data_IF_869478915798
#
_entry.id   IF_869478915798
#
_cell.length_a   1.000
_cell.length_b   1.000
_cell.length_c   1.000
_cell.angle_alpha   90.00
_cell.angle_beta   90.00
_cell.angle_gamma   90.00
#
_symmetry.space_group_name_H-M   'P 1'
#
loop_
_entity.id
_entity.type
_entity.pdbx_description
1 polymer ?
#
# COMPACT_ATOMS: atom_id res chain seq x y z
N UNK A 1 3.66 -1.82 19.38
CA UNK A 1 4.54 -0.79 19.16
C UNK A 1 3.90 0.52 19.19
N UNK A 2 4.60 1.69 19.51
CA UNK A 2 4.13 3.13 19.28
C UNK A 2 4.35 3.73 18.04
N UNK A 3 3.59 4.55 17.42
CA UNK A 3 3.46 5.41 16.19
C UNK A 3 4.94 5.64 16.15
N UNK A 4 5.53 6.28 16.65
CA UNK A 4 7.05 7.23 16.11
C UNK A 4 7.83 5.91 16.11
N UNK A 5 7.92 4.81 17.14
CA UNK A 5 8.98 3.90 17.09
C UNK A 5 8.57 3.01 15.43
N UNK A 6 7.17 2.66 15.66
CA UNK A 6 7.50 2.22 13.74
C UNK A 6 7.69 3.16 12.43
N UNK A 7 7.17 4.36 12.42
CA UNK A 7 8.04 5.43 11.70
C UNK A 7 9.87 5.31 11.71
N UNK A 8 10.33 5.59 13.13
CA UNK A 8 11.97 5.20 13.12
C UNK A 8 12.16 4.00 12.59
N UNK A 9 11.71 2.80 12.77
CA UNK A 9 11.80 1.45 12.47
C UNK A 9 11.94 1.58 10.73
N UNK A 10 10.62 1.90 10.21
CA UNK A 10 10.39 1.84 8.62
C UNK A 10 11.90 2.86 7.99
N UNK A 11 12.13 3.96 8.89
CA UNK A 11 12.79 5.32 7.41
C UNK A 11 14.31 4.54 7.23
N UNK A 12 14.85 3.10 7.61
CA UNK A 12 16.04 2.60 6.95
C UNK A 12 15.45 2.59 5.59
N UNK A 13 14.35 1.46 5.94
CA UNK A 13 13.67 0.60 4.42
C UNK A 13 14.14 1.42 3.01
N UNK A 14 15.23 0.75 2.15
CA UNK A 14 15.58 1.70 0.84
C UNK A 14 15.12 1.57 -0.21
N UNK A 15 14.47 2.84 -0.53
CA UNK A 15 14.47 2.69 -2.09
C UNK A 15 14.39 2.33 -3.45
N UNK A 16 13.70 2.50 -4.46
CA UNK A 16 13.45 2.05 -5.42
C UNK A 16 14.97 2.21 -6.09
N UNK A 17 16.02 1.03 -6.63
CA UNK A 17 16.92 1.33 -7.49
C UNK A 17 16.96 1.83 -8.63
N UNK A 18 16.45 1.70 -9.42
CA UNK A 18 15.69 1.97 -10.38
C UNK A 18 14.22 2.40 -10.88
N UNK A 19 13.85 3.60 -10.21
CA UNK A 19 12.34 3.66 -10.35
C UNK A 19 11.66 3.94 -11.85
N UNK A 20 10.68 2.99 -12.03
CA UNK A 20 10.32 3.66 -13.37
C UNK A 20 8.85 4.05 -13.75
N UNK A 21 9.30 5.68 -14.23
CA UNK A 21 8.28 6.31 -13.93
C UNK A 21 6.64 6.07 -14.45
N UNK A 22 6.44 5.01 -15.70
CA UNK A 22 5.30 4.04 -16.37
C UNK A 22 4.68 3.54 -15.31
N UNK A 23 5.43 3.04 -14.09
CA UNK A 23 4.73 2.38 -13.23
C UNK A 23 4.78 3.25 -11.71
N UNK A 24 4.83 4.45 -11.43
CA UNK A 24 4.60 5.42 -10.46
C UNK A 24 5.16 4.84 -9.40
N UNK A 25 6.48 4.47 -9.48
CA UNK A 25 7.71 3.81 -8.57
C UNK A 25 7.53 5.21 -7.86
N UNK A 26 7.09 5.60 -6.40
CA UNK A 26 7.57 6.10 -5.73
C UNK A 26 7.18 5.59 -4.65
N UNK A 27 8.34 5.61 -3.53
CA UNK A 27 8.20 5.05 -2.38
C UNK A 27 7.42 5.64 -1.41
N UNK A 28 6.46 4.77 -0.47
CA UNK A 28 5.74 5.43 0.29
C UNK A 28 6.97 6.41 1.69
N UNK A 29 5.87 7.58 2.00
CA UNK A 29 7.23 7.42 3.06
C UNK A 29 6.92 6.92 4.45
N UNK A 30 7.95 6.64 5.11
CA UNK A 30 7.73 6.13 6.26
C UNK A 30 6.57 6.86 7.36
N UNK A 31 6.78 8.08 7.40
CA UNK A 31 5.63 8.64 8.32
C UNK A 31 4.34 8.36 8.23
N UNK A 32 3.88 8.17 6.75
CA UNK A 32 2.75 8.15 5.88
C UNK A 32 2.40 6.74 6.10
N UNK A 33 3.37 6.05 5.97
CA UNK A 33 3.02 3.90 6.27
C UNK A 33 2.86 4.22 6.98
N UNK A 34 3.74 4.14 8.67
CA UNK A 34 3.79 4.07 10.10
C UNK A 34 2.03 4.78 10.37
N UNK A 35 1.55 5.99 9.73
CA UNK A 35 0.20 6.54 10.30
C UNK A 35 -1.02 5.55 9.50
N UNK A 36 -0.67 5.16 8.61
CA UNK A 36 -1.85 4.06 7.77
C UNK A 36 -2.23 2.70 8.81
N UNK A 37 -0.58 2.02 8.63
CA UNK A 37 -0.76 0.80 9.64
C UNK A 37 -0.68 1.28 10.84
N UNK A 38 -0.46 2.20 11.35
CA UNK A 38 -0.91 2.48 13.20
C UNK A 38 -2.45 2.67 13.41
N UNK A 39 -2.66 3.43 12.58
CA UNK A 39 -4.62 3.75 12.55
C UNK A 39 -5.30 2.43 12.08
N UNK A 40 -4.77 1.38 11.13
CA UNK A 40 -5.47 -0.21 10.80
C UNK A 40 -5.14 -0.80 12.12
N UNK A 41 -4.12 -0.72 12.83
CA UNK A 41 -3.31 -1.59 14.49
C UNK A 41 -4.42 -1.23 14.89
N UNK A 42 -4.77 0.41 15.51
CA UNK A 42 -6.11 0.69 16.19
C UNK A 42 -7.11 0.09 16.49
N UNK A 43 -7.66 -0.28 14.79
CA UNK A 43 -8.44 -1.00 14.56
C UNK A 43 -9.21 -2.23 14.63
N UNK A 44 -8.00 -2.78 14.99
CA UNK A 44 -7.85 -4.19 14.95
C UNK A 44 -7.42 -5.11 13.86
N UNK A 45 -7.31 -4.07 12.61
CA UNK A 45 -7.13 -5.00 11.35
C UNK A 45 -5.61 -5.65 10.88
N UNK A 46 -4.79 -5.34 11.77
CA UNK A 46 -3.27 -6.26 11.28
C UNK A 46 -2.66 -7.00 12.74
N UNK A 47 -3.05 -6.80 13.64
CA UNK A 47 -2.56 -7.71 15.26
C UNK A 47 -3.32 -8.84 14.46
N UNK A 48 -2.72 -10.16 14.27
CA UNK A 48 -3.30 -11.56 14.50
C UNK A 48 -3.98 -11.75 13.10
N UNK A 49 -3.75 -10.83 12.03
CA UNK A 49 -4.91 -10.89 10.93
C UNK A 49 -3.98 -11.40 9.51
N UNK A 50 -4.24 -11.73 8.94
CA UNK A 50 -3.93 -12.12 7.51
C UNK A 50 -3.69 -10.62 6.59
N UNK A 51 -2.55 -10.54 6.40
CA UNK A 51 -2.73 -8.81 5.40
C UNK A 51 -1.92 -9.53 4.78
N UNK A 52 -2.78 -8.47 3.26
CA UNK A 52 -2.52 -8.23 1.80
C UNK A 52 -1.98 -6.68 1.68
N UNK A 53 -0.74 -7.10 0.93
CA UNK A 53 -0.39 -5.62 0.15
C UNK A 53 0.20 -5.63 -1.15
N UNK A 54 -1.19 -4.23 -1.68
CA UNK A 54 -1.14 -4.61 -2.73
C UNK A 54 -0.34 -3.80 -3.71
N UNK A 55 0.60 -3.81 -4.53
CA UNK A 55 1.71 -3.24 -5.27
C UNK A 55 2.74 -2.43 -3.92
N UNK A 56 2.91 -3.67 -3.73
CA UNK A 56 4.03 -3.53 -2.39
C UNK A 56 5.72 -2.86 -2.54
N UNK A 57 5.42 -2.61 -3.82
CA UNK A 57 7.19 -1.77 -4.27
C UNK A 57 7.88 -2.32 -3.15
N UNK A 58 8.94 -1.54 -2.55
CA UNK A 58 9.98 -1.88 -1.88
C UNK A 58 9.73 -2.23 -0.06
N UNK A 59 8.18 -2.62 -0.51
CA UNK A 59 7.51 -3.82 1.02
C UNK A 59 7.46 -2.45 2.43
N UNK A 60 7.83 -1.09 2.09
CA UNK A 60 7.38 -0.75 3.13
C UNK A 60 6.44 -0.91 4.06
N UNK A 61 4.72 -0.99 3.59
CA UNK A 61 3.74 -1.26 4.07
C UNK A 61 3.67 -2.63 4.35
N UNK A 62 4.04 -3.79 3.88
CA UNK A 62 3.54 -5.02 3.98
C UNK A 62 4.89 -5.46 4.98
N UNK A 63 6.18 -4.91 5.30
CA UNK A 63 7.32 -5.19 6.68
C UNK A 63 6.60 -4.41 7.51
N UNK A 64 6.40 -3.10 7.49
CA UNK A 64 5.49 -2.58 9.12
C UNK A 64 4.33 -3.35 9.55
N UNK A 65 3.37 -3.62 8.61
CA UNK A 65 2.41 -4.63 8.94
C UNK A 65 3.08 -6.19 9.52
N UNK A 66 3.80 -6.27 9.14
CA UNK A 66 4.90 -7.58 9.59
C UNK A 66 5.11 -7.26 11.08
N UNK A 67 5.68 -5.98 11.70
CA UNK A 67 6.60 -5.35 12.56
C UNK A 67 5.21 -5.50 13.51
N UNK A 68 4.22 -5.41 13.01
CA UNK A 68 3.23 -4.89 13.98
C UNK A 68 2.38 -6.00 14.29
N UNK A 69 2.87 -7.21 14.01
CA UNK A 69 2.00 -8.39 14.49
C UNK A 69 1.20 -8.95 13.80
N UNK A 70 1.28 -8.76 12.25
CA UNK A 70 0.09 -9.69 11.40
C UNK A 70 0.66 -11.21 11.76
N UNK A 71 -0.38 -12.07 11.26
CA UNK A 71 0.20 -13.40 11.67
C UNK A 71 0.47 -13.68 9.71
N UNK A 72 0.25 -13.51 9.08
CA UNK A 72 0.97 -13.49 7.77
C UNK A 72 0.27 -12.11 6.96
N UNK A 73 1.76 -12.22 6.25
CA UNK A 73 1.86 -11.07 5.43
C UNK A 73 2.53 -11.55 3.48
N UNK A 74 1.19 -11.06 2.66
CA UNK A 74 1.67 -11.38 1.38
C UNK A 74 1.21 -9.67 0.94
N UNK A 75 2.76 -9.84 0.12
CA UNK A 75 2.71 -8.42 -0.58
C UNK A 75 2.78 -8.78 -2.33
N UNK A 76 2.32 -8.15 -3.41
CA UNK A 76 2.61 -8.16 -4.29
C UNK A 76 2.97 -6.99 -5.25
N UNK A 77 3.67 -7.40 -6.39
CA UNK A 77 4.65 -6.68 -7.11
C UNK A 77 4.54 -7.04 -8.67
N UNK A 78 4.44 -5.92 -9.37
CA UNK A 78 4.58 -6.48 -10.68
C UNK A 78 6.10 -6.29 -11.27
N UNK A 79 6.80 -5.66 -10.67
CA UNK A 79 8.51 -5.41 -10.91
C UNK A 79 9.36 -6.07 -10.19
N UNK A 80 9.91 -7.02 -10.71
CA UNK A 80 10.39 -8.33 -9.76
C UNK A 80 11.56 -7.55 -9.02
N UNK A 81 12.27 -6.50 -9.54
CA UNK A 81 13.32 -5.99 -8.96
C UNK A 81 12.77 -5.13 -7.91
N UNK A 82 11.15 -4.55 -7.77
CA UNK A 82 10.53 -3.69 -6.93
C UNK A 82 10.81 -5.22 -5.58
N UNK A 83 10.68 -6.43 -6.01
CA UNK A 83 10.17 -7.22 -5.14
C UNK A 83 11.55 -7.85 -4.48
N UNK A 84 12.64 -7.82 -5.17
CA UNK A 84 13.78 -8.27 -5.03
C UNK A 84 14.43 -6.80 -3.96
N UNK A 85 13.90 -6.13 -4.01
CA UNK A 85 14.36 -4.74 -2.75
C UNK A 85 13.50 -4.57 -1.85
N UNK A 86 12.43 -5.08 -1.61
CA UNK A 86 11.41 -5.62 -0.74
C UNK A 86 11.85 -6.66 0.17
N UNK A 87 12.34 -7.81 -0.26
CA UNK A 87 12.98 -8.86 0.33
C UNK A 87 14.45 -8.86 0.75
N UNK A 88 14.93 -7.96 0.07
CA UNK A 88 15.95 -7.26 0.85
C UNK A 88 16.32 -6.56 2.12
N UNK A 89 14.79 -6.07 2.19
CA UNK A 89 14.69 -4.70 3.23
C UNK A 89 13.99 -5.22 4.50
N UNK A 90 12.71 -6.34 3.95
CA UNK A 90 12.28 -7.59 5.10
C UNK A 90 13.48 -8.08 5.57
N UNK A 91 14.41 -8.53 5.01
CA UNK A 91 15.49 -10.08 5.42
C UNK A 91 16.36 -8.29 6.49
N UNK A 92 16.80 -7.45 6.11
CA UNK A 92 17.00 -6.22 7.10
C UNK A 92 16.80 -6.12 8.41
N UNK A 93 15.38 -6.31 8.25
CA UNK A 93 14.26 -5.84 9.70
C UNK A 93 13.43 -6.92 10.21
N UNK A 94 14.16 -8.36 9.92
CA UNK A 94 13.60 -9.13 10.27
C UNK A 94 12.10 -9.79 10.39
N UNK A 95 11.84 -8.90 9.05
CA UNK A 95 10.31 -9.05 8.97
C UNK A 95 10.07 -10.07 7.68
N UNK A 96 8.97 -11.07 8.16
CA UNK A 96 8.58 -12.06 7.92
C UNK A 96 7.19 -11.99 6.92
N UNK A 97 7.83 -11.98 5.72
CA UNK A 97 6.86 -11.36 4.61
C UNK A 97 6.90 -12.45 3.24
N UNK A 98 5.64 -12.79 2.99
CA UNK A 98 5.76 -13.79 1.42
C UNK A 98 5.68 -12.63 0.40
N UNK A 99 6.43 -12.12 -0.72
CA UNK A 99 6.55 -11.26 -1.73
C UNK A 99 6.27 -12.32 -2.83
N UNK A 100 5.51 -11.75 -3.57
CA UNK A 100 5.34 -12.47 -4.73
C UNK A 100 4.96 -11.47 -6.61
N UNK A 101 5.61 -12.15 -7.56
CA UNK A 101 5.91 -11.41 -8.56
C UNK A 101 4.82 -11.51 -9.14
N UNK A 102 3.90 -11.08 -9.47
CA UNK A 102 2.77 -10.79 -10.33
C UNK A 102 1.88 -9.33 -10.44
N UNK A 103 1.10 -9.42 -11.37
CA UNK A 103 0.59 -8.18 -12.00
C UNK A 103 -1.27 -8.93 -11.44
N UNK A 104 -1.67 -7.26 -10.15
CA UNK A 104 -3.14 -7.19 -9.87
C UNK A 104 -4.15 -7.58 -10.89
N UNK A 105 -3.97 -7.58 -12.63
CA UNK A 105 -4.72 -7.67 -13.48
C UNK A 105 -4.73 -9.02 -13.40
N UNK A 106 -3.89 -9.84 -13.07
CA UNK A 106 -4.03 -11.45 -12.96
C UNK A 106 -5.04 -12.26 -13.00
N UNK A 107 -5.77 -12.87 -13.40
CA UNK A 107 -6.89 -13.50 -13.05
C UNK A 107 -6.82 -14.70 -12.15
N UNK A 108 -5.73 -15.18 -12.11
CA UNK A 108 -4.86 -15.87 -11.26
C UNK A 108 -4.48 -15.65 -9.62
N UNK A 109 -4.07 -14.35 -10.13
CA UNK A 109 -3.93 -13.68 -8.34
C UNK A 109 -4.65 -13.62 -7.26
N UNK A 110 -6.14 -13.54 -7.35
CA UNK A 110 -6.77 -13.46 -6.43
C UNK A 110 -6.67 -15.09 -5.72
N UNK A 111 -6.75 -16.16 -6.42
CA UNK A 111 -6.50 -18.01 -5.90
C UNK A 111 -5.09 -18.12 -5.49
N UNK A 112 -3.81 -17.24 -5.43
CA UNK A 112 -2.36 -17.38 -5.16
C UNK A 112 -2.61 -16.59 -3.50
N UNK A 113 -3.51 -15.16 -3.67
CA UNK A 113 -3.95 -14.60 -2.80
C UNK A 113 -4.74 -15.53 -1.58
N UNK A 114 -5.34 -16.13 -1.83
CA UNK A 114 -6.67 -16.52 -1.21
C UNK A 114 -7.53 -15.64 -0.31
N UNK A 115 -8.01 -15.79 0.20
CA UNK A 115 -8.72 -14.81 1.34
C UNK A 115 -7.79 -14.18 2.49
N UNK A 116 -7.54 -13.31 2.56
CA UNK A 116 -7.25 -12.39 3.55
C UNK A 116 -8.47 -11.03 4.23
N UNK A 117 -8.13 -10.48 5.89
CA UNK A 117 -8.64 -10.39 6.21
C UNK A 117 -8.33 -9.01 5.73
N UNK A 118 -7.25 -8.09 5.63
CA UNK A 118 -7.14 -6.99 5.47
C UNK A 118 -6.03 -6.67 4.35
N UNK A 119 -6.62 -5.47 3.09
CA UNK A 119 -5.42 -5.13 2.06
C UNK A 119 -5.28 -3.99 2.48
N UNK A 120 -3.61 -3.78 2.41
CA UNK A 120 -3.50 -2.33 2.41
C UNK A 120 -2.52 -1.61 1.55
N UNK A 121 -2.52 -0.61 0.82
CA UNK A 121 -1.96 -0.56 -0.56
C UNK A 121 -1.56 1.20 -0.62
N UNK A 122 -0.99 1.42 -1.61
CA UNK A 122 -0.86 2.42 -1.91
C UNK A 122 -0.46 2.36 -3.69
N UNK A 123 -1.49 2.42 -4.12
CA UNK A 123 -2.02 1.94 -6.00
C UNK A 123 -1.28 3.20 -6.41
N UNK A 124 -0.89 3.31 -7.63
CA UNK A 124 -0.61 4.37 -8.81
C UNK A 124 -1.95 5.66 -8.68
N UNK A 125 -1.56 6.47 -8.71
CA UNK A 125 -2.62 7.68 -8.94
C UNK A 125 -2.58 8.14 -9.69
N UNK A 126 -2.37 7.49 -11.36
CA UNK A 126 -3.26 7.77 -12.30
C UNK A 126 -2.68 9.00 -13.16
N UNK A 127 -1.06 9.35 -12.83
CA UNK A 127 -0.40 10.56 -13.49
C UNK A 127 0.04 9.99 -14.89
N UNK A 128 0.28 8.72 -15.33
CA UNK A 128 0.53 7.88 -15.91
C UNK A 128 -0.28 7.42 -17.08
N UNK A 129 -0.64 6.97 -16.27
CA UNK A 129 -2.52 6.56 -17.15
C UNK A 129 -3.74 6.61 -16.34
N UNK A 130 -4.44 6.85 -16.52
CA UNK A 130 -5.44 7.17 -16.16
C UNK A 130 -6.59 5.56 -15.83
N UNK A 131 -7.21 5.71 -14.32
CA UNK A 131 -7.82 4.80 -14.28
C UNK A 131 -6.66 3.72 -13.41
N UNK A 132 -5.36 3.86 -13.36
CA UNK A 132 -4.58 2.80 -13.06
C UNK A 132 -4.50 2.57 -11.57
N UNK A 133 -5.56 2.86 -10.52
CA UNK A 133 -5.70 2.47 -9.20
C UNK A 133 -6.89 1.39 -9.56
N UNK A 134 -8.03 1.58 -10.35
CA UNK A 134 -9.12 0.41 -10.39
C UNK A 134 -8.95 -0.72 -10.13
N UNK A 135 -7.92 -1.50 -11.10
CA UNK A 135 -7.83 -3.16 -10.90
C UNK A 135 -7.54 -3.57 -9.05
N UNK A 136 -6.71 -2.38 -8.70
CA UNK A 136 -6.52 -2.49 -7.18
C UNK A 136 -7.35 -2.75 -6.38
N UNK A 137 -8.31 -1.65 -6.77
CA UNK A 137 -9.57 -1.59 -5.78
C UNK A 137 -10.37 -2.85 -5.83
N UNK A 138 -10.59 -3.15 -7.39
CA UNK A 138 -11.19 -4.25 -7.78
C UNK A 138 -10.80 -5.61 -7.18
N UNK A 139 -9.78 -6.08 -7.16
CA UNK A 139 -8.95 -6.87 -6.66
C UNK A 139 -8.99 -6.74 -5.07
N UNK A 140 -8.63 -5.42 -4.11
CA UNK A 140 -9.06 -5.84 -2.94
C UNK A 140 -10.17 -5.75 -2.58
N UNK A 141 -10.86 -5.32 -3.32
CA UNK A 141 -12.48 -5.81 -2.38
C UNK A 141 -13.08 -7.27 -2.88
N UNK A 142 -12.53 -7.99 -3.20
CA UNK A 142 -12.84 -9.67 -4.26
C UNK A 142 -11.97 -10.47 -2.90
N UNK A 143 -11.08 -9.64 -2.55
CA UNK A 143 -10.17 -10.75 -1.15
C UNK A 143 -10.58 -10.79 -0.39
N UNK A 144 -10.87 -9.35 0.77
CA UNK A 144 -10.72 -8.89 1.88
C UNK A 144 -11.70 -7.86 1.89
N UNK A 145 -12.69 -8.07 3.34
CA UNK A 145 -13.66 -7.52 4.21
C UNK A 145 -12.96 -5.66 4.15
N UNK A 146 -11.91 -6.01 4.37
CA UNK A 146 -11.66 -4.33 5.26
C UNK A 146 -9.72 -4.09 3.62
N UNK A 147 -10.11 -2.90 3.32
CA UNK A 147 -8.86 -2.04 2.79
C UNK A 147 -8.50 -1.00 3.38
N UNK A 148 -6.79 -0.64 3.41
CA UNK A 148 -6.78 0.54 3.91
C UNK A 148 -6.27 1.01 1.72
N UNK A 149 -6.13 2.00 1.93
CA UNK A 149 -5.67 2.72 0.59
C UNK A 149 -5.30 4.17 0.68
N UNK A 150 -3.97 4.75 -0.37
CA UNK A 150 -3.74 6.43 -0.32
C UNK A 150 -4.02 6.37 -1.48
N UNK A 151 -4.84 7.65 -1.55
CA UNK A 151 -5.46 8.07 -2.84
C UNK A 151 -4.55 9.66 -2.72
N UNK A 152 -4.96 10.77 -3.78
CA UNK A 152 -4.46 11.62 -4.06
C UNK A 152 -5.99 12.63 -3.17
N UNK A 153 -5.53 13.36 -2.18
CA UNK A 153 -6.62 13.93 -2.12
C UNK A 153 -8.21 14.59 -2.92
N UNK A 154 -9.21 14.41 -2.27
CA UNK A 154 -10.10 14.72 -3.14
C UNK A 154 -11.16 13.78 -4.13
N UNK A 155 -9.92 12.33 -3.60
CA UNK A 155 -10.68 11.00 -4.67
C UNK A 155 -11.74 10.45 -3.69
N UNK A 156 -11.86 10.75 -2.72
CA UNK A 156 -13.29 10.08 -1.99
C UNK A 156 -14.48 9.87 -2.54
N UNK A 157 -14.74 10.91 -3.03
CA UNK A 157 -16.01 11.31 -3.85
C UNK A 157 -16.32 10.21 -4.46
N UNK A 158 -15.36 10.04 -5.64
CA UNK A 158 -14.88 9.18 -6.65
C UNK A 158 -14.83 7.67 -6.34
N UNK A 159 -13.88 7.24 -5.06
CA UNK A 159 -14.00 6.25 -4.58
C UNK A 159 -15.54 5.49 -4.38
N UNK A 160 -16.27 6.72 -3.36
CA UNK A 160 -17.64 6.22 -2.97
C UNK A 160 -18.61 5.48 -4.31
N UNK A 161 -18.74 7.06 -4.61
CA UNK A 161 -19.25 6.42 -6.18
C UNK A 161 -18.84 4.87 -6.99
N UNK A 162 -17.39 4.80 -6.86
CA UNK A 162 -17.05 3.86 -7.93
C UNK A 162 -17.39 2.41 -6.84
N UNK A 163 -17.13 2.59 -5.94
CA UNK A 163 -17.42 1.16 -4.32
C UNK A 163 -18.81 0.85 -4.16
N UNK A 164 -19.58 1.81 -4.40
CA UNK A 164 -21.48 1.97 -3.84
C UNK A 164 -21.83 0.85 -4.02
N UNK A 165 -21.98 -0.04 -5.04
CA UNK A 165 -22.56 -1.56 -4.57
C UNK A 165 -21.55 -2.49 -4.00
N UNK A 166 -19.96 -2.34 -3.52
CA UNK A 166 -19.10 -3.67 -3.11
C UNK A 166 -18.93 -2.88 -1.96
N UNK A 167 -18.40 -1.73 -1.23
CA UNK A 167 -18.00 -1.33 -0.22
C UNK A 167 -18.32 0.06 -0.23
N UNK A 168 -18.31 0.38 1.77
CA UNK A 168 -18.66 1.56 2.21
C UNK A 168 -17.30 2.53 2.59
N UNK A 169 -16.91 3.85 2.28
CA UNK A 169 -15.97 4.49 3.53
C UNK A 169 -15.98 4.74 5.05
N UNK A 170 -15.92 3.79 5.66
CA UNK A 170 -15.51 3.83 7.07
C UNK A 170 -14.79 4.62 7.71
N UNK A 171 -13.86 5.65 7.17
CA UNK A 171 -13.16 6.36 7.72
C UNK A 171 -12.08 7.17 6.66
N UNK A 172 -11.85 8.30 6.67
CA UNK A 172 -10.97 9.06 5.88
C UNK A 172 -9.75 9.65 7.00
N UNK A 173 -8.70 9.60 7.09
CA UNK A 173 -7.42 9.97 7.23
C UNK A 173 -6.73 10.98 6.02
N UNK A 174 -6.47 12.37 6.03
CA UNK A 174 -5.90 13.22 5.54
C UNK A 174 -4.00 13.23 5.82
N UNK A 175 -3.12 13.38 4.68
CA UNK A 175 -1.84 12.73 4.93
C UNK A 175 -0.96 13.90 3.96
N UNK A 176 0.35 13.93 4.19
CA UNK A 176 0.92 14.75 3.14
C UNK A 176 1.87 13.73 2.71
N UNK A 177 2.11 13.44 1.45
CA UNK A 177 3.11 12.70 0.25
C UNK A 177 4.03 13.53 -0.28
N UNK A 178 5.94 13.77 0.40
CA UNK A 178 6.46 14.13 0.15
C UNK A 178 6.97 13.21 -1.19
N UNK A 179 6.77 13.75 -2.20
CA UNK A 179 7.81 13.09 -3.67
C UNK A 179 9.02 13.97 -3.83
N UNK A 180 10.05 13.02 -3.52
CA UNK A 180 11.55 13.65 -3.57
C UNK A 180 11.93 13.50 -5.23
N UNK A 181 12.73 14.31 -5.66
CA UNK A 181 13.04 14.36 -6.82
C UNK A 181 13.70 13.31 -7.44
N UNK A 182 12.53 11.93 -7.82
CA UNK A 182 12.94 10.95 -8.44
C UNK A 182 13.64 10.74 -10.06
N UNK A 183 13.00 11.49 -10.68
CA UNK A 183 13.33 11.55 -12.11
C UNK A 183 13.33 12.40 -12.80
N UNK A 184 14.13 12.63 -14.01
CA UNK A 184 14.47 13.88 -14.80
C UNK A 184 13.57 15.23 -14.98
N UNK A 185 12.05 15.33 -15.38
CA UNK A 185 11.43 15.54 -15.59
C UNK A 185 11.10 16.05 -14.28
N UNK A 186 11.65 15.97 -12.89
CA UNK A 186 10.90 16.78 -11.38
C UNK A 186 11.43 18.50 -11.67
N UNK A 187 10.92 19.37 -11.42
CA UNK A 187 11.41 20.47 -11.53
C UNK A 187 12.03 20.98 -9.81
N UNK A 188 11.38 20.13 -9.07
CA UNK A 188 11.37 21.05 -7.80
C UNK A 188 12.24 19.70 -6.84
N UNK A 189 12.85 19.53 -5.74
CA UNK A 189 13.59 18.88 -4.88
C UNK A 189 12.68 17.92 -4.27
N UNK A 190 12.01 18.16 -3.68
CA UNK A 190 10.84 17.75 -3.32
C UNK A 190 9.41 18.38 -3.50
N UNK A 191 8.47 18.02 -3.86
CA UNK A 191 7.15 18.24 -3.83
C UNK A 191 5.91 17.37 -3.22
N UNK A 192 5.42 18.10 -2.44
CA UNK A 192 4.30 17.97 -1.73
C UNK A 192 2.71 17.12 -2.22
N UNK A 193 2.24 16.11 -2.39
CA UNK A 193 0.91 16.26 -2.39
C UNK A 193 -0.17 15.72 -1.46
N UNK A 194 -1.06 16.36 -1.07
CA UNK A 194 -2.14 16.18 -0.16
C UNK A 194 -2.80 15.13 -0.48
N UNK A 195 -2.28 14.02 0.29
CA UNK A 195 -3.28 12.62 0.27
C UNK A 195 -4.19 12.54 1.12
N UNK A 196 -5.16 11.17 0.62
CA UNK A 196 -6.05 10.99 1.89
C UNK A 196 -5.72 9.28 1.86
N UNK A 197 -6.12 8.99 3.06
CA UNK A 197 -6.51 7.59 3.80
C UNK A 197 -7.29 7.25 3.83
N UNK A 198 -7.72 5.96 3.00
CA UNK A 198 -9.00 5.51 2.91
C UNK A 198 -9.32 4.33 3.64
N UNK A 199 -10.25 4.32 4.72
CA UNK A 199 -10.86 2.99 5.11
C UNK A 199 -11.72 2.38 4.44
N UNK A 200 -12.16 1.10 3.65
CA UNK A 200 -13.53 0.78 2.98
C UNK A 200 -13.16 -0.83 3.42
N UNK A 201 -15.05 -0.89 4.02
CA UNK A 201 -16.28 -1.50 4.37
C UNK A 201 -16.21 -2.69 3.09
N UNK A 202 -15.98 -3.71 2.80
CA UNK A 202 -16.94 -4.71 1.59
C UNK A 202 -18.20 -5.05 2.34
N UNK A 203 -19.55 -4.75 1.45
CA UNK A 203 -21.10 -4.86 1.84
C UNK A 203 -20.96 -6.30 1.79
N UNK A 204 -21.88 -6.89 2.42
CA UNK A 204 -22.12 -8.22 2.79
C UNK A 204 -23.17 -9.09 1.73
#
# INVERSE_FOLDING_TARGET
>A
MKLKHLEMTLQPIRGYYHPRAALEQYQTPAPLAARLLYHALMKGDIEGKTVCDLGCGTGVLAIGAALLGADRVRAVDCDPKAVEGANANAAQLDAHVEFIVADVRDDALPGLLESCDTVIMNPPFGAQKAHADRPFIDLALSIAPVTYSIFNAGSAQFIKTYTAQRAEIDEKVGGIFPIKRTFSFHTHDVQEIEVEILRLIRKQ
#
